data_IF_802953698570
#
_entry.id   IF_802953698570
#
_cell.length_a   1.000
_cell.length_b   1.000
_cell.length_c   1.000
_cell.angle_alpha   90.00
_cell.angle_beta   90.00
_cell.angle_gamma   90.00
#
_symmetry.space_group_name_H-M   'P 1'
#
loop_
_entity.id
_entity.type
_entity.pdbx_description
1 polymer ?
#
# COMPACT_ATOMS: atom_id res chain seq x y z
N UNK A 1 -25.16 -10.75 25.55
CA UNK A 1 -25.31 -9.57 24.56
C UNK A 1 -26.68 -8.71 24.34
N UNK A 2 -27.40 -9.34 23.42
CA UNK A 2 -29.19 -8.89 23.70
C UNK A 2 -29.34 -7.75 24.56
N UNK A 3 -29.44 -8.45 25.62
CA UNK A 3 -29.69 -7.46 26.92
C UNK A 3 -28.56 -6.71 27.26
N UNK A 4 -27.81 -6.60 26.79
CA UNK A 4 -27.09 -5.56 27.00
C UNK A 4 -27.32 -4.24 25.59
N UNK A 5 -27.53 -4.47 24.80
CA UNK A 5 -28.17 -3.61 24.00
C UNK A 5 -29.31 -3.23 24.16
N UNK A 6 -30.24 -3.61 25.03
CA UNK A 6 -31.49 -3.43 25.21
C UNK A 6 -31.30 -2.39 26.58
N UNK A 7 -30.31 -2.84 27.61
CA UNK A 7 -30.20 -1.59 28.64
C UNK A 7 -29.34 -0.15 27.88
N UNK A 8 -28.27 -0.64 27.16
CA UNK A 8 -27.67 0.12 26.72
C UNK A 8 -28.57 1.79 26.04
N UNK A 9 -29.86 0.89 25.31
CA UNK A 9 -30.48 1.77 24.12
C UNK A 9 -31.29 2.35 24.94
N UNK A 10 -31.63 1.77 26.43
CA UNK A 10 -32.64 2.56 27.24
C UNK A 10 -32.12 4.07 28.14
N UNK A 11 -30.73 3.66 28.56
CA UNK A 11 -30.01 4.44 29.55
C UNK A 11 -29.23 5.32 28.95
N UNK A 12 -29.01 4.72 27.53
CA UNK A 12 -27.35 5.69 26.67
C UNK A 12 -28.13 6.10 25.51
N UNK A 13 -29.21 7.18 26.26
CA UNK A 13 -29.89 7.90 24.63
C UNK A 13 -29.13 8.75 23.39
N UNK A 14 -27.89 9.18 23.77
CA UNK A 14 -27.20 10.13 23.07
C UNK A 14 -25.83 9.25 22.51
N UNK A 15 -26.22 7.80 22.38
CA UNK A 15 -24.68 7.13 22.06
C UNK A 15 -24.23 7.55 20.66
N UNK A 16 -23.12 7.76 20.40
CA UNK A 16 -22.52 8.34 19.02
C UNK A 16 -21.98 6.94 18.32
N UNK A 17 -21.19 6.16 19.11
CA UNK A 17 -20.74 4.76 18.23
C UNK A 17 -21.14 3.49 19.56
N UNK A 18 -21.38 2.55 18.44
CA UNK A 18 -21.31 1.09 19.01
C UNK A 18 -20.40 0.09 18.47
N UNK A 19 -19.74 -0.35 19.14
CA UNK A 19 -18.47 -1.41 18.84
C UNK A 19 -19.00 -2.57 19.77
N UNK A 20 -19.44 -3.87 18.85
CA UNK A 20 -19.62 -5.22 19.05
C UNK A 20 -18.17 -5.96 18.99
N UNK A 21 -17.89 -6.80 20.13
CA UNK A 21 -17.37 -8.09 20.03
C UNK A 21 -17.11 -8.89 18.60
N UNK A 22 -15.85 -9.78 18.67
CA UNK A 22 -16.07 -10.51 17.56
C UNK A 22 -16.47 -11.92 18.42
N UNK A 23 -17.24 -12.64 17.25
CA UNK A 23 -17.61 -14.13 18.27
C UNK A 23 -16.29 -14.98 18.30
N UNK A 24 -16.68 -15.52 19.73
CA UNK A 24 -15.48 -16.35 20.58
C UNK A 24 -15.33 -17.71 19.02
N UNK A 25 -14.80 -18.29 18.49
CA UNK A 25 -14.45 -19.41 18.31
C UNK A 25 -14.50 -20.68 18.46
N UNK A 26 -14.03 -20.40 19.97
CA UNK A 26 -14.27 -21.20 21.04
C UNK A 26 -16.14 -21.81 20.98
N UNK A 27 -16.87 -21.24 20.97
CA UNK A 27 -17.93 -21.50 21.04
C UNK A 27 -19.20 -20.80 19.97
N UNK A 28 -18.57 -21.27 18.83
CA UNK A 28 -18.96 -21.06 17.84
C UNK A 28 -20.64 -21.47 17.28
N UNK A 29 -20.89 -22.11 17.53
CA UNK A 29 -22.02 -23.15 17.73
C UNK A 29 -23.17 -22.64 18.25
N UNK A 30 -22.91 -22.34 19.96
CA UNK A 30 -23.83 -21.52 21.06
C UNK A 30 -23.90 -19.97 20.28
N UNK A 31 -23.00 -19.55 20.10
CA UNK A 31 -22.32 -17.86 19.36
C UNK A 31 -23.67 -18.08 18.25
N UNK A 32 -23.68 -18.95 17.31
CA UNK A 32 -24.43 -18.85 15.91
C UNK A 32 -25.72 -18.73 16.36
N UNK A 33 -26.63 -19.88 17.23
CA UNK A 33 -27.59 -19.90 17.57
C UNK A 33 -28.30 -18.79 18.14
N UNK A 34 -27.36 -17.69 18.63
CA UNK A 34 -28.15 -16.33 19.32
C UNK A 34 -28.15 -15.35 18.61
N UNK A 35 -27.44 -15.77 17.27
CA UNK A 35 -27.48 -14.27 16.23
C UNK A 35 -28.41 -13.68 16.12
N UNK A 36 -29.56 -14.46 15.57
CA UNK A 36 -30.68 -14.19 15.59
C UNK A 36 -31.28 -12.64 16.22
N UNK A 37 -31.47 -13.49 17.55
CA UNK A 37 -31.70 -12.47 18.98
C UNK A 37 -30.77 -11.89 19.38
N UNK A 38 -29.70 -11.37 19.01
CA UNK A 38 -28.88 -10.77 18.85
C UNK A 38 -28.99 -9.61 18.11
N UNK A 39 -29.18 -9.41 16.65
CA UNK A 39 -29.53 -8.88 15.66
C UNK A 39 -30.79 -8.08 15.83
N UNK A 40 -31.55 -8.80 16.13
CA UNK A 40 -33.14 -8.60 16.40
C UNK A 40 -32.79 -7.10 17.77
N UNK A 41 -32.19 -7.60 18.49
CA UNK A 41 -32.43 -6.69 19.55
C UNK A 41 -31.03 -5.16 19.50
N UNK A 42 -30.41 -5.53 18.41
CA UNK A 42 -29.36 -4.59 18.17
C UNK A 42 -30.33 -3.59 16.78
N UNK A 43 -30.99 -4.12 16.28
CA UNK A 43 -32.09 -3.25 15.42
C UNK A 43 -32.87 -2.61 16.26
N UNK A 44 -33.59 -2.86 17.11
CA UNK A 44 -34.39 -2.53 17.74
C UNK A 44 -33.83 -1.29 18.79
N UNK A 45 -32.76 -1.47 19.64
CA UNK A 45 -31.62 -0.27 19.69
C UNK A 45 -30.88 0.60 19.15
N UNK A 46 -30.91 0.40 17.93
CA UNK A 46 -30.81 1.57 16.43
C UNK A 46 -31.69 1.96 16.48
N UNK A 47 -32.99 1.41 16.69
CA UNK A 47 -34.53 2.26 16.44
C UNK A 47 -34.12 3.38 17.09
N UNK A 48 -34.05 2.75 18.59
CA UNK A 48 -34.48 3.53 19.85
C UNK A 48 -33.08 4.85 19.45
N UNK A 49 -31.92 4.56 19.40
CA UNK A 49 -31.16 5.65 19.17
C UNK A 49 -31.50 6.54 18.39
N UNK A 50 -32.05 6.34 17.05
CA UNK A 50 -32.13 7.56 15.84
C UNK A 50 -33.32 7.89 16.64
N UNK A 51 -34.38 7.95 17.49
CA UNK A 51 -34.89 8.46 17.87
C UNK A 51 -34.57 9.47 18.88
N UNK A 52 -33.76 8.96 19.84
CA UNK A 52 -32.71 9.34 21.02
C UNK A 52 -31.61 10.93 20.31
N UNK A 53 -31.60 10.17 19.11
CA UNK A 53 -30.62 11.66 18.70
C UNK A 53 -31.05 12.77 17.24
N UNK A 54 -32.63 12.42 17.69
CA UNK A 54 -33.26 13.52 16.33
C UNK A 54 -33.18 12.73 15.41
N UNK A 55 -33.02 11.65 14.82
CA UNK A 55 -33.69 11.00 13.52
C UNK A 55 -32.29 10.68 13.01
N UNK A 56 -30.90 11.09 13.98
CA UNK A 56 -29.99 10.81 12.99
C UNK A 56 -29.07 9.57 13.00
N UNK A 57 -29.27 8.66 14.43
CA UNK A 57 -28.52 7.67 14.46
C UNK A 57 -27.36 7.81 15.08
N UNK A 58 -26.66 6.14 14.52
CA UNK A 58 -24.92 6.30 15.39
C UNK A 58 -24.20 7.35 14.07
N UNK A 59 -23.15 7.50 14.69
CA UNK A 59 -21.99 7.79 13.59
C UNK A 59 -20.81 6.55 13.62
N UNK A 60 -20.78 5.72 14.53
CA UNK A 60 -20.27 4.10 14.17
C UNK A 60 -20.86 3.46 14.80
N UNK A 61 -20.60 2.40 13.64
CA UNK A 61 -21.25 0.93 13.71
C UNK A 61 -20.17 -0.11 13.66
N UNK A 62 -19.17 -0.64 14.25
CA UNK A 62 -18.78 -2.05 14.03
C UNK A 62 -19.32 -3.31 14.71
N UNK A 63 -19.43 -3.91 13.89
CA UNK A 63 -20.40 -5.11 13.88
C UNK A 63 -19.94 -6.27 12.98
N UNK A 64 -18.52 -7.21 13.87
CA UNK A 64 -17.33 -7.85 13.43
C UNK A 64 -18.14 -9.15 13.00
N UNK A 65 -19.04 -9.91 13.12
CA UNK A 65 -19.77 -10.96 13.33
C UNK A 65 -21.19 -11.18 12.78
N UNK A 66 -21.36 -12.31 11.93
CA UNK A 66 -22.59 -12.29 11.34
C UNK A 66 -23.20 -13.75 10.91
N UNK A 67 -24.14 -14.20 10.57
CA UNK A 67 -24.76 -15.50 10.50
C UNK A 67 -24.00 -16.13 9.21
N UNK A 68 -23.37 -17.30 9.19
CA UNK A 68 -22.76 -17.54 7.98
C UNK A 68 -23.64 -18.62 7.70
N UNK A 69 -25.32 -19.23 7.90
CA UNK A 69 -25.82 -19.64 7.20
C UNK A 69 -26.55 -19.13 6.04
N UNK A 70 -27.37 -17.93 6.23
CA UNK A 70 -27.49 -17.13 5.23
C UNK A 70 -26.98 -15.90 4.96
N UNK A 71 -25.86 -15.65 4.31
CA UNK A 71 -25.02 -14.82 4.47
C UNK A 71 -25.53 -13.77 3.73
N UNK A 72 -26.32 -14.03 2.33
CA UNK A 72 -26.60 -13.25 1.23
C UNK A 72 -27.92 -12.33 2.41
N UNK A 73 -29.00 -12.48 2.58
CA UNK A 73 -30.24 -12.34 3.45
C UNK A 73 -29.62 -11.79 4.63
N UNK A 74 -28.83 -11.95 5.19
CA UNK A 74 -28.65 -11.36 6.64
C UNK A 74 -28.02 -10.09 6.51
N UNK A 75 -26.70 -10.20 5.63
CA UNK A 75 -26.27 -9.41 5.19
C UNK A 75 -26.98 -7.57 4.24
N UNK A 76 -28.10 -8.36 3.20
CA UNK A 76 -28.75 -7.57 3.16
C UNK A 76 -29.82 -7.00 4.15
N UNK A 77 -30.17 -7.65 5.15
CA UNK A 77 -31.26 -6.74 5.95
C UNK A 77 -30.43 -5.93 6.29
N UNK A 78 -28.95 -6.65 7.00
CA UNK A 78 -27.84 -6.12 7.99
C UNK A 78 -28.28 -4.66 7.41
N UNK A 79 -27.36 -4.40 6.51
CA UNK A 79 -27.20 -3.18 5.20
C UNK A 79 -28.17 -2.39 5.35
N UNK A 80 -29.55 -2.47 4.89
CA UNK A 80 -30.74 -2.29 4.49
C UNK A 80 -31.01 -1.55 6.08
N UNK A 81 -31.32 -2.29 6.79
CA UNK A 81 -30.90 -1.56 8.43
C UNK A 81 -30.19 -0.58 8.85
N UNK A 82 -29.18 -0.46 8.92
CA UNK A 82 -28.51 0.21 9.10
C UNK A 82 -28.51 2.07 7.90
N UNK A 83 -28.97 1.51 6.79
CA UNK A 83 -29.45 2.66 5.88
C UNK A 83 -30.01 3.36 6.86
N UNK A 84 -31.49 2.74 7.21
CA UNK A 84 -32.47 3.57 7.35
C UNK A 84 -32.25 3.93 8.90
N UNK A 85 -31.66 3.23 9.94
CA UNK A 85 -31.66 3.68 11.19
C UNK A 85 -30.35 4.43 11.25
N UNK A 86 -29.00 4.41 10.55
CA UNK A 86 -28.06 5.40 10.79
C UNK A 86 -27.73 6.28 9.40
N UNK A 87 -28.82 7.11 9.38
CA UNK A 87 -28.47 7.88 7.66
C UNK A 87 -26.91 8.76 8.01
N UNK A 88 -26.41 8.91 8.89
CA UNK A 88 -25.26 10.15 9.32
C UNK A 88 -23.84 9.18 9.55
N UNK A 89 -23.79 7.59 9.29
CA UNK A 89 -22.96 7.05 9.84
C UNK A 89 -21.62 7.11 8.68
N UNK A 90 -20.72 7.71 10.11
CA UNK A 90 -19.25 7.95 9.43
C UNK A 90 -18.36 6.56 9.41
N UNK A 91 -18.60 5.59 9.96
CA UNK A 91 -17.85 4.47 10.59
C UNK A 91 -18.66 3.09 10.50
N UNK A 92 -18.67 2.43 9.33
CA UNK A 92 -19.01 0.96 9.09
C UNK A 92 -17.64 -0.21 9.23
N UNK A 93 -17.05 -0.18 10.27
CA UNK A 93 -15.39 -0.67 10.65
C UNK A 93 -16.01 -2.10 11.32
N UNK A 94 -16.71 -2.76 11.28
CA UNK A 94 -16.55 -4.49 11.54
C UNK A 94 -15.33 -5.29 11.27
N UNK A 95 -15.07 -5.13 10.34
CA UNK A 95 -13.80 -5.30 10.01
C UNK A 95 -12.34 -5.38 10.23
N UNK A 96 -12.34 -4.38 11.03
CA UNK A 96 -11.06 -3.62 11.84
C UNK A 96 -10.99 -4.95 13.06
N UNK A 97 -12.03 -4.90 12.84
CA UNK A 97 -11.92 -6.35 14.17
C UNK A 97 -11.76 -7.86 14.07
N UNK A 98 -11.71 -7.93 12.94
CA UNK A 98 -11.36 -9.46 12.20
C UNK A 98 -10.32 -9.53 11.24
N UNK A 99 -9.66 -8.10 11.16
CA UNK A 99 -9.13 -8.17 10.33
C UNK A 99 -7.26 -8.61 10.55
N UNK A 100 -6.69 -9.45 9.67
CA UNK A 100 -5.68 -10.25 9.92
C UNK A 100 -4.76 -9.98 8.64
N UNK A 101 -3.36 -9.57 8.82
CA UNK A 101 -3.14 -9.26 7.36
C UNK A 101 -1.38 -10.50 8.21
N UNK A 102 -1.79 -11.82 7.53
CA UNK A 102 -0.81 -12.73 7.66
C UNK A 102 0.34 -12.09 6.39
N UNK A 103 1.83 -13.27 6.77
CA UNK A 103 2.77 -13.12 6.05
C UNK A 103 2.28 -13.08 4.10
N UNK A 104 1.20 -13.89 3.69
CA UNK A 104 0.76 -14.08 2.49
C UNK A 104 -0.74 -13.78 2.34
N UNK A 105 -1.47 -13.64 3.22
CA UNK A 105 -2.89 -13.16 2.88
C UNK A 105 -3.45 -12.19 3.79
N UNK A 106 -4.41 -11.67 3.28
CA UNK A 106 -5.60 -10.84 4.33
C UNK A 106 -6.67 -11.40 4.44
N UNK A 107 -6.93 -12.05 5.73
CA UNK A 107 -8.08 -12.68 5.61
C UNK A 107 -9.37 -11.27 6.93
N UNK A 108 -10.51 -11.46 6.44
CA UNK A 108 -11.41 -11.14 7.66
C UNK A 108 -12.60 -11.76 8.13
N UNK A 109 -13.23 -11.85 8.85
CA UNK A 109 -14.30 -12.70 9.38
C UNK A 109 -15.81 -11.81 8.91
N UNK A 110 -15.47 -10.35 8.78
CA UNK A 110 -16.90 -9.85 8.38
C UNK A 110 -16.96 -9.95 6.45
N UNK A 111 -17.42 -10.25 6.15
CA UNK A 111 -17.79 -10.20 4.79
C UNK A 111 -19.39 -9.65 4.36
N UNK A 112 -19.70 -8.85 3.57
CA UNK A 112 -21.17 -8.36 3.18
C UNK A 112 -21.36 -8.69 1.75
N UNK A 113 -22.11 -10.25 1.94
CA UNK A 113 -22.53 -10.52 0.53
C UNK A 113 -23.77 -9.80 0.38
N UNK A 114 -23.97 -8.89 -0.37
CA UNK A 114 -25.20 -7.97 -0.47
C UNK A 114 -25.36 -8.16 -1.86
N UNK A 115 -26.94 -8.36 -2.10
CA UNK A 115 -27.11 -7.60 -3.49
C UNK A 115 -27.15 -6.79 -4.33
N UNK A 116 -27.13 -6.57 -5.29
CA UNK A 116 -26.62 -5.05 -6.16
C UNK A 116 -27.26 -3.88 -6.00
N UNK A 117 -28.55 -4.46 -5.97
CA UNK A 117 -30.04 -3.33 -5.70
C UNK A 117 -29.65 -3.04 -4.27
N UNK A 118 -29.59 -3.34 -2.91
CA UNK A 118 -29.14 -3.02 -1.58
C UNK A 118 -27.63 -2.51 -1.31
N UNK A 119 -26.66 -2.75 -1.99
CA UNK A 119 -25.36 -2.08 -2.82
C UNK A 119 -25.55 -0.32 -3.23
N UNK A 120 -26.12 -0.99 -4.22
CA UNK A 120 -26.56 0.58 -5.11
C UNK A 120 -27.05 1.24 -3.87
N UNK A 121 -27.84 1.33 -3.16
CA UNK A 121 -28.63 2.06 -2.24
C UNK A 121 -27.81 2.64 -1.46
N UNK A 122 -26.87 1.29 -1.02
CA UNK A 122 -25.91 2.02 0.12
C UNK A 122 -24.74 2.82 0.13
N UNK A 123 -24.41 2.59 -1.21
CA UNK A 123 -23.31 3.37 -2.13
C UNK A 123 -23.82 5.09 -2.34
N UNK A 124 -25.57 5.34 -2.61
CA UNK A 124 -26.28 6.49 -2.60
C UNK A 124 -26.33 7.01 -1.15
N UNK A 125 -26.32 6.74 -0.08
CA UNK A 125 -26.63 7.38 1.32
C UNK A 125 -25.32 7.10 2.23
N UNK A 126 -24.71 6.75 2.04
CA UNK A 126 -23.29 6.40 2.87
C UNK A 126 -22.21 7.47 2.33
N UNK A 127 -22.81 9.06 2.24
CA UNK A 127 -22.17 10.26 2.37
C UNK A 127 -21.20 10.17 2.96
N UNK A 128 -21.66 9.87 4.53
CA UNK A 128 -20.63 10.36 5.69
C UNK A 128 -19.12 9.81 5.91
N UNK A 129 -19.45 8.66 4.71
CA UNK A 129 -18.35 7.70 5.64
C UNK A 129 -16.92 8.36 5.27
N UNK A 130 -16.33 7.64 6.32
CA UNK A 130 -14.74 8.60 6.52
C UNK A 130 -13.27 7.70 6.13
N UNK A 131 -14.12 6.39 5.90
CA UNK A 131 -13.08 5.58 6.27
C UNK A 131 -13.59 3.98 5.65
N UNK A 132 -13.34 3.32 4.26
CA UNK A 132 -13.44 2.27 4.07
C UNK A 132 -13.00 1.02 3.40
N UNK A 133 -12.90 -0.22 3.51
CA UNK A 133 -11.63 -1.35 3.04
C UNK A 133 -12.50 -2.38 1.87
N UNK A 134 -12.34 -3.17 0.91
CA UNK A 134 -13.13 -3.79 0.21
C UNK A 134 -12.44 -5.02 0.82
N UNK A 135 -11.94 -4.73 1.59
CA UNK A 135 -12.29 -6.33 2.27
C UNK A 135 -12.89 -7.23 2.82
N UNK A 136 -13.94 -6.10 2.77
CA UNK A 136 -15.56 -7.13 3.04
C UNK A 136 -16.27 -6.69 1.97
N UNK A 137 -16.09 -6.74 0.70
CA UNK A 137 -16.90 -6.73 -0.43
C UNK A 137 -16.44 -7.32 -2.15
N UNK A 138 -17.08 -7.36 -2.65
CA UNK A 138 -15.91 -8.22 -4.00
C UNK A 138 -15.67 -7.05 -4.75
N UNK A 139 -14.03 -7.51 -4.97
CA UNK A 139 -13.73 -6.91 -5.93
C UNK A 139 -13.75 -6.71 -7.43
N UNK A 140 -14.73 -6.11 -7.99
CA UNK A 140 -15.15 -6.08 -8.73
C UNK A 140 -16.11 -4.83 -9.50
N UNK A 141 -16.09 -4.10 -10.84
CA UNK A 141 -16.52 -2.96 -11.15
C UNK A 141 -18.24 -2.93 -10.76
N UNK A 142 -18.87 -3.78 -10.95
CA UNK A 142 -20.12 -4.19 -9.84
C UNK A 142 -20.36 -3.25 -8.86
N UNK A 143 -19.34 -3.10 -8.04
CA UNK A 143 -19.23 -2.76 -6.43
C UNK A 143 -18.19 -1.15 -6.90
N UNK A 144 -17.63 -1.62 -7.35
CA UNK A 144 -17.06 0.08 -8.15
C UNK A 144 -17.70 1.43 -8.20
N UNK A 145 -18.25 0.88 -9.64
CA UNK A 145 -19.09 1.98 -10.24
C UNK A 145 -20.70 2.29 -9.32
N UNK A 146 -21.18 1.74 -8.73
CA UNK A 146 -22.23 2.59 -7.84
C UNK A 146 -21.72 3.24 -6.98
N UNK A 147 -20.49 2.43 -6.17
CA UNK A 147 -19.44 3.21 -4.90
C UNK A 147 -18.80 4.71 -5.42
N UNK A 148 -18.32 4.76 -6.68
CA UNK A 148 -17.83 5.65 -7.32
C UNK A 148 -18.96 7.12 -7.99
N UNK A 149 -19.79 6.25 -8.27
CA UNK A 149 -21.00 7.40 -8.87
C UNK A 149 -21.54 8.21 -8.40
N UNK A 150 -21.58 8.30 -6.50
CA UNK A 150 -21.96 9.21 -5.55
C UNK A 150 -20.72 9.30 -4.67
N UNK A 151 -20.39 10.84 -4.67
CA UNK A 151 -19.22 11.50 -4.06
C UNK A 151 -19.30 11.20 -2.62
N UNK A 152 -18.59 10.96 -1.80
CA UNK A 152 -17.82 10.76 -0.91
C UNK A 152 -17.27 11.46 -0.54
N UNK A 153 -17.58 12.64 0.15
CA UNK A 153 -17.15 14.00 0.20
C UNK A 153 -16.22 13.79 1.67
N UNK A 154 -16.32 13.12 2.73
CA UNK A 154 -15.83 12.84 3.83
C UNK A 154 -14.68 11.53 4.12
N UNK A 155 -14.75 10.84 2.98
CA UNK A 155 -13.94 9.50 2.65
C UNK A 155 -12.04 9.79 2.77
N UNK A 156 -11.45 9.75 3.46
CA UNK A 156 -10.24 10.21 3.91
C UNK A 156 -9.38 9.11 3.37
N UNK A 157 -9.69 7.64 4.08
CA UNK A 157 -9.14 6.75 4.10
C UNK A 157 -9.56 5.48 3.18
N UNK A 158 -9.10 4.91 2.23
CA UNK A 158 -9.52 3.65 1.48
C UNK A 158 -8.50 2.80 1.33
N UNK A 159 -8.90 1.44 1.92
CA UNK A 159 -7.62 -0.03 1.32
C UNK A 159 -8.47 -0.34 0.10
N UNK A 160 -7.84 -0.58 -1.01
CA UNK A 160 -7.96 -2.28 -1.63
C UNK A 160 -7.79 -3.27 -1.74
N UNK A 161 -8.15 -4.07 -1.28
CA UNK A 161 -7.59 -5.65 -1.15
C UNK A 161 -9.00 -6.75 -1.57
N UNK A 162 -8.08 -7.64 -1.28
CA UNK A 162 -9.42 -9.12 -0.90
C UNK A 162 -8.89 -10.02 -0.19
N UNK A 163 -10.23 -10.49 0.18
CA UNK A 163 -10.26 -11.41 1.69
C UNK A 163 -10.73 -12.99 1.22
N UNK A 164 -9.13 -13.53 1.47
CA UNK A 164 -9.70 -14.83 1.43
C UNK A 164 -10.72 -16.14 1.91
N UNK A 165 -11.11 -15.28 3.37
CA UNK A 165 -12.08 -15.84 3.66
C UNK A 165 -13.50 -15.69 3.55
N UNK A 166 -13.57 -14.70 2.73
CA UNK A 166 -14.57 -14.13 1.56
C UNK A 166 -14.76 -15.21 0.76
N UNK A 167 -16.41 -15.26 0.81
CA UNK A 167 -17.07 -16.42 -0.04
C UNK A 167 -17.20 -15.96 -1.55
N UNK A 168 -16.14 -14.56 -1.74
CA UNK A 168 -16.62 -13.69 -3.56
C UNK A 168 -15.33 -14.17 -4.11
N UNK A 169 -15.47 -14.81 -5.33
CA UNK A 169 -14.61 -14.89 -6.09
C UNK A 169 -14.09 -13.75 -6.71
N UNK A 170 -12.70 -13.57 -7.20
CA UNK A 170 -12.14 -12.95 -8.11
C UNK A 170 -12.31 -13.56 -9.75
N UNK A 171 -12.65 -12.47 -10.15
CA UNK A 171 -12.32 -12.92 -11.78
C UNK A 171 -12.09 -11.29 -12.56
N UNK A 172 -11.17 -11.73 -13.55
CA UNK A 172 -9.89 -11.22 -14.29
C UNK A 172 -10.69 -10.14 -15.47
N UNK A 173 -11.80 -10.43 -15.92
CA UNK A 173 -12.63 -9.76 -16.74
C UNK A 173 -13.98 -9.39 -15.58
N UNK A 174 -13.98 -9.17 -14.31
CA UNK A 174 -15.05 -8.20 -13.66
C UNK A 174 -14.47 -6.89 -12.93
N UNK A 175 -13.06 -6.95 -12.96
CA UNK A 175 -12.78 -5.67 -13.16
C UNK A 175 -11.56 -4.93 -13.73
N UNK A 176 -11.70 -3.72 -13.75
CA UNK A 176 -10.73 -2.97 -14.72
C UNK A 176 -10.42 -1.57 -13.94
N UNK A 177 -8.99 -0.90 -14.57
CA UNK A 177 -8.40 0.22 -14.58
C UNK A 177 -9.84 1.30 -14.68
N UNK A 178 -10.81 1.52 -15.34
CA UNK A 178 -11.64 2.19 -15.75
C UNK A 178 -12.83 2.24 -14.25
N UNK A 179 -13.43 1.32 -14.06
CA UNK A 179 -14.08 1.00 -12.86
C UNK A 179 -13.39 1.33 -11.42
N UNK A 180 -11.57 1.45 -11.65
CA UNK A 180 -11.02 2.18 -10.48
C UNK A 180 -10.72 3.38 -10.52
N UNK A 181 -10.87 4.03 -11.66
CA UNK A 181 -11.25 5.55 -12.08
C UNK A 181 -12.19 5.71 -11.47
N UNK A 182 -13.34 5.30 -11.77
CA UNK A 182 -15.09 5.90 -10.92
C UNK A 182 -14.67 6.00 -9.94
N UNK A 183 -14.02 4.92 -9.39
CA UNK A 183 -14.46 4.79 -7.56
C UNK A 183 -13.75 6.17 -7.13
N UNK A 184 -12.24 6.47 -7.43
CA UNK A 184 -11.60 7.50 -7.45
C UNK A 184 -12.20 8.58 -7.26
N UNK A 185 -12.80 9.21 -8.40
CA UNK A 185 -13.81 10.07 -8.64
C UNK A 185 -14.52 10.24 -7.54
N UNK A 186 -15.68 9.61 -7.16
CA UNK A 186 -16.76 9.75 -5.87
C UNK A 186 -15.64 9.66 -4.59
N UNK A 187 -14.40 9.90 -4.40
CA UNK A 187 -13.02 9.96 -3.06
C UNK A 187 -12.56 11.22 -3.08
N UNK A 188 -13.27 12.50 -3.52
CA UNK A 188 -11.98 13.37 -3.68
C UNK A 188 -11.71 14.09 -2.02
N UNK A 189 -11.87 13.57 -1.04
CA UNK A 189 -11.46 13.56 0.20
C UNK A 189 -10.41 12.65 0.99
N UNK A 190 -10.02 11.64 -0.50
CA UNK A 190 -8.85 10.84 -0.39
C UNK A 190 -7.66 11.44 0.15
N UNK A 191 -7.10 11.10 1.72
CA UNK A 191 -5.56 11.19 2.14
C UNK A 191 -5.08 10.18 1.90
N UNK A 192 -5.41 8.54 2.26
CA UNK A 192 -4.38 7.90 2.10
C UNK A 192 -5.16 5.97 1.18
N UNK A 193 -4.89 6.04 0.66
CA UNK A 193 -4.63 4.94 -0.19
C UNK A 193 -3.78 3.95 0.27
N UNK A 194 -4.73 2.23 0.47
CA UNK A 194 -3.27 1.41 0.79
C UNK A 194 -3.91 0.63 0.08
N UNK A 195 -3.44 -0.45 -1.31
CA UNK A 195 -3.56 -1.61 -2.39
C UNK A 195 -2.55 -2.50 -1.78
N UNK A 196 -3.39 -3.56 -1.48
CA UNK A 196 -2.86 -4.78 -1.03
C UNK A 196 -3.17 -5.85 -1.54
N UNK A 197 -2.10 -6.46 -2.12
CA UNK A 197 -2.12 -7.90 -3.30
C UNK A 197 -1.40 -8.54 -2.64
N UNK A 198 -1.86 -10.16 -3.30
CA UNK A 198 -1.36 -11.11 -2.74
C UNK A 198 -0.53 -11.90 -3.63
N UNK A 199 0.36 -12.73 -3.08
CA UNK A 199 0.82 -13.92 -4.12
C UNK A 199 0.05 -14.99 -3.64
N UNK A 200 -0.73 -15.75 -5.14
CA UNK A 200 -0.87 -17.16 -4.69
C UNK A 200 0.33 -17.81 -5.00
N UNK A 201 0.87 -18.54 -4.56
CA UNK A 201 1.43 -20.20 -4.96
C UNK A 201 0.76 -21.14 -5.20
N UNK A 202 1.23 -22.00 -6.27
CA UNK A 202 0.45 -23.31 -7.11
C UNK A 202 -0.41 -23.76 -5.72
N UNK A 203 0.15 -23.93 -4.44
CA UNK A 203 0.04 -25.51 -3.77
C UNK A 203 -1.55 -24.54 -3.43
N UNK A 204 -1.67 -22.94 -3.00
CA UNK A 204 -2.63 -22.23 -2.28
C UNK A 204 -3.77 -22.56 -3.07
N UNK A 205 -3.79 -22.63 -4.34
CA UNK A 205 -5.37 -22.92 -5.20
C UNK A 205 -5.93 -24.41 -4.75
N UNK A 206 -5.13 -25.40 -4.08
CA UNK A 206 -5.59 -26.42 -3.79
C UNK A 206 -6.45 -26.28 -2.23
N UNK A 207 -5.86 -24.96 -1.35
CA UNK A 207 -6.54 -24.94 -0.08
C UNK A 207 -7.64 -23.90 -0.34
N UNK A 208 -7.80 -22.82 -1.55
CA UNK A 208 -8.69 -22.04 -1.37
C UNK A 208 -9.25 -21.87 -2.74
N UNK A 209 -9.76 -22.78 -3.24
CA UNK A 209 -11.00 -22.73 -4.62
C UNK A 209 -11.62 -21.85 -4.59
N UNK A 210 -11.98 -21.23 -3.96
CA UNK A 210 -12.88 -19.82 -4.33
C UNK A 210 -11.69 -18.44 -5.15
N UNK A 211 -10.31 -18.54 -4.98
CA UNK A 211 -9.56 -17.91 -5.75
C UNK A 211 -9.33 -18.03 -7.02
N UNK A 212 -9.89 -18.28 -7.93
CA UNK A 212 -9.79 -18.64 -8.76
C UNK A 212 -8.71 -17.98 -9.97
N UNK A 213 -8.47 -17.04 -9.17
CA UNK A 213 -7.55 -15.12 -10.12
C UNK A 213 -7.74 -14.64 -8.79
N UNK A 214 -5.97 -13.80 -9.01
CA UNK A 214 -5.71 -12.93 -8.44
C UNK A 214 -6.21 -11.43 -9.08
N UNK A 215 -6.16 -10.36 -8.02
CA UNK A 215 -5.65 -9.37 -8.79
C UNK A 215 -4.98 -9.02 -9.22
N UNK A 216 -5.76 -8.49 -10.63
CA UNK A 216 -4.49 -8.40 -11.57
C UNK A 216 -3.60 -7.26 -11.10
N UNK A 217 -2.26 -7.38 -11.17
CA UNK A 217 -1.45 -5.80 -10.82
C UNK A 217 -1.55 -4.64 -11.74
N UNK A 218 -1.90 -5.18 -13.36
CA UNK A 218 -1.66 -4.48 -14.11
C UNK A 218 -3.09 -3.52 -14.25
N UNK A 219 -3.93 -3.89 -13.46
CA UNK A 219 -5.03 -2.26 -13.66
C UNK A 219 -4.79 -1.17 -12.44
N UNK A 220 -3.63 -1.09 -12.14
CA UNK A 220 -2.88 -0.31 -11.68
C UNK A 220 -1.67 0.35 -11.93
N UNK A 221 -1.98 0.90 -13.22
CA UNK A 221 -1.43 1.34 -14.31
C UNK A 221 -1.24 2.87 -14.44
N UNK A 222 -0.37 3.60 -15.22
CA UNK A 222 -0.17 4.69 -15.41
C UNK A 222 -1.78 5.94 -15.37
N UNK A 223 -2.88 5.36 -15.76
CA UNK A 223 -4.02 5.88 -16.42
C UNK A 223 -4.58 6.07 -14.64
N UNK A 224 -4.61 4.34 -14.31
CA UNK A 224 -4.77 4.55 -12.58
C UNK A 224 -3.82 6.02 -11.54
N UNK A 225 -3.01 6.05 -11.94
CA UNK A 225 -2.19 7.08 -11.15
C UNK A 225 -3.05 8.46 -11.87
N UNK A 226 -3.08 8.57 -12.83
CA UNK A 226 -3.18 10.13 -13.61
C UNK A 226 -5.05 10.17 -12.90
N UNK A 227 -5.70 9.28 -13.17
CA UNK A 227 -6.99 9.02 -12.45
C UNK A 227 -6.75 9.47 -10.97
N UNK A 228 -6.47 8.86 -10.14
CA UNK A 228 -5.40 8.86 -8.95
C UNK A 228 -5.32 10.70 -8.44
N UNK A 229 -4.62 11.08 -9.31
CA UNK A 229 -4.28 12.28 -8.83
C UNK A 229 -5.15 13.59 -9.15
N UNK A 230 -5.67 13.68 -10.28
CA UNK A 230 -6.58 14.13 -10.34
C UNK A 230 -8.43 14.36 -9.84
N UNK A 231 -8.48 13.11 -9.40
CA UNK A 231 -10.09 13.16 -8.60
C UNK A 231 -9.58 13.14 -7.07
N UNK A 232 -8.54 13.11 -6.38
CA UNK A 232 -8.04 13.05 -4.75
C UNK A 232 -7.17 14.10 -4.80
N UNK A 233 -7.22 15.39 -4.77
CA UNK A 233 -6.28 15.85 -4.85
C UNK A 233 -5.75 16.51 -3.48
N UNK A 234 -6.79 15.80 -2.34
CA UNK A 234 -5.89 15.74 -0.94
C UNK A 234 -4.67 14.50 -0.68
N UNK A 235 -4.62 13.79 -1.76
CA UNK A 235 -4.01 12.61 -1.21
C UNK A 235 -2.32 12.78 -0.29
N UNK A 236 -2.35 12.42 0.81
CA UNK A 236 -1.18 12.00 1.14
C UNK A 236 -0.03 10.82 1.14
N UNK A 237 -1.22 9.98 1.11
CA UNK A 237 -0.30 8.49 1.36
C UNK A 237 -0.70 7.90 0.29
N UNK A 238 0.07 6.84 -0.26
CA UNK A 238 0.06 5.79 -1.43
C UNK A 238 0.82 4.47 -0.92
N UNK A 239 0.17 3.62 -0.54
CA UNK A 239 0.78 2.21 -0.11
C UNK A 239 0.34 1.31 -1.67
N UNK A 240 1.60 0.89 -2.47
CA UNK A 240 1.03 -0.49 -3.29
C UNK A 240 2.05 -1.69 -2.92
N UNK A 241 1.25 -2.82 -1.92
CA UNK A 241 2.03 -3.32 -1.29
C UNK A 241 1.65 -5.16 -1.46
N UNK A 242 2.74 -6.12 -1.45
CA UNK A 242 2.23 -7.28 -1.80
C UNK A 242 2.53 -8.22 -0.93
N UNK A 243 1.83 -8.70 -0.82
CA UNK A 243 1.97 -10.26 0.59
C UNK A 243 2.49 -11.36 -0.09
N UNK A 244 3.09 -12.38 0.37
CA UNK A 244 3.76 -13.97 0.07
C UNK A 244 4.75 -14.03 0.61
N UNK A 245 5.15 -15.39 0.91
CA UNK A 245 6.54 -16.14 1.68
C UNK A 245 7.31 -15.81 0.05
N UNK A 246 7.36 -15.52 -0.99
CA UNK A 246 8.29 -15.12 -1.94
C UNK A 246 8.18 -13.87 -1.62
N UNK A 247 8.01 -12.56 -0.73
CA UNK A 247 8.72 -11.55 -0.86
C UNK A 247 10.10 -11.68 -0.05
N UNK A 248 10.56 -12.85 0.24
CA UNK A 248 11.95 -13.05 0.57
C UNK A 248 12.80 -14.45 -0.26
N UNK A 249 11.86 -15.17 -1.10
CA UNK A 249 12.52 -16.04 -1.86
C UNK A 249 13.11 -15.87 -2.75
N UNK A 250 14.07 -16.35 -3.58
CA UNK A 250 14.49 -16.02 -5.13
C UNK A 250 14.25 -16.87 -6.35
N UNK A 251 13.11 -17.33 -6.17
CA UNK A 251 12.36 -18.24 -7.07
C UNK A 251 10.77 -18.06 -7.45
N UNK A 252 10.34 -16.92 -8.51
CA UNK A 252 9.46 -16.17 -8.72
C UNK A 252 9.00 -15.30 -9.13
N UNK A 253 9.45 -14.57 -10.34
CA UNK A 253 9.34 -13.41 -10.95
C UNK A 253 8.52 -13.63 -11.92
N UNK A 254 6.71 -13.91 -11.51
CA UNK A 254 5.80 -12.97 -12.15
C UNK A 254 5.54 -11.77 -11.82
N UNK A 255 6.27 -10.72 -12.40
CA UNK A 255 6.45 -9.63 -11.72
C UNK A 255 5.06 -8.90 -12.26
N UNK A 256 5.04 -7.59 -11.74
CA UNK A 256 3.89 -6.60 -12.14
C UNK A 256 4.34 -6.72 -13.18
N UNK A 257 3.01 -6.30 -14.42
CA UNK A 257 2.98 -6.24 -15.80
C UNK A 257 4.11 -4.85 -15.91
N UNK A 258 4.46 -4.74 -16.97
CA UNK A 258 5.39 -3.32 -17.31
C UNK A 258 4.33 -1.97 -17.42
N UNK A 259 3.44 -1.70 -16.57
CA UNK A 259 1.83 -1.07 -16.22
C UNK A 259 2.47 0.49 -15.77
N UNK A 260 3.07 0.56 -14.54
CA UNK A 260 3.62 1.21 -13.88
C UNK A 260 4.77 2.28 -14.59
N UNK A 261 4.78 3.31 -15.14
CA UNK A 261 5.88 3.69 -16.28
C UNK A 261 6.44 5.64 -15.57
N UNK A 262 7.09 5.81 -16.44
CA UNK A 262 7.63 7.41 -15.60
C UNK A 262 6.13 8.42 -16.60
N UNK A 263 5.25 7.47 -16.60
CA UNK A 263 4.14 8.95 -17.01
C UNK A 263 3.36 8.58 -15.36
N UNK A 264 2.82 7.70 -14.89
CA UNK A 264 2.43 7.50 -13.80
C UNK A 264 3.02 8.38 -12.96
N UNK A 265 4.36 7.55 -12.80
CA UNK A 265 4.83 8.30 -11.94
C UNK A 265 5.77 9.96 -11.80
N UNK A 266 5.16 10.36 -12.79
CA UNK A 266 5.34 12.21 -13.17
C UNK A 266 3.80 12.58 -12.85
N UNK A 267 2.79 11.56 -12.54
CA UNK A 267 1.58 12.45 -12.34
C UNK A 267 1.75 12.16 -11.08
N UNK A 268 2.06 11.80 -10.21
CA UNK A 268 2.00 11.39 -8.81
C UNK A 268 3.53 12.31 -7.49
N UNK A 269 4.48 12.38 -8.84
CA UNK A 269 5.15 13.92 -8.36
C UNK A 269 4.55 14.86 -8.48
N UNK A 270 3.90 15.19 -9.23
CA UNK A 270 2.91 16.35 -9.58
C UNK A 270 1.91 16.47 -8.29
N UNK A 271 1.23 15.92 -7.71
CA UNK A 271 0.51 15.42 -6.99
C UNK A 271 0.82 16.05 -5.35
N UNK A 272 0.13 17.59 -5.43
CA UNK A 272 0.51 19.01 -4.16
C UNK A 272 0.59 18.29 -2.70
N UNK A 273 0.00 17.23 -2.29
CA UNK A 273 -0.37 17.34 -0.98
C UNK A 273 0.25 15.34 -0.28
N UNK A 274 0.52 14.73 -1.63
CA UNK A 274 1.19 13.29 -1.42
C UNK A 274 3.02 13.18 -1.03
N UNK A 275 3.01 13.56 0.46
CA UNK A 275 3.70 13.00 1.30
C UNK A 275 4.57 11.59 1.16
N UNK A 276 3.76 10.79 1.17
CA UNK A 276 4.83 9.37 1.49
C UNK A 276 3.87 8.39 0.04
N UNK A 277 5.11 7.58 -0.74
CA UNK A 277 4.87 7.00 -1.46
C UNK A 277 5.68 5.64 -1.22
N UNK A 278 4.89 4.32 -1.35
CA UNK A 278 5.75 3.06 -1.28
C UNK A 278 4.94 2.11 -2.15
N UNK A 279 5.40 1.93 -3.20
CA UNK A 279 4.99 0.93 -4.35
C UNK A 279 6.23 0.01 -4.71
N UNK A 280 5.61 -1.42 -4.62
CA UNK A 280 6.25 -2.85 -4.51
C UNK A 280 6.35 -2.96 -6.43
N UNK A 281 7.59 -3.49 -6.61
CA UNK A 281 7.52 -3.76 -8.48
C UNK A 281 7.59 -2.73 -9.34
N UNK A 282 7.83 -1.09 -9.09
CA UNK A 282 8.28 -0.18 -9.69
C UNK A 282 9.43 -0.26 -11.34
N UNK A 283 8.80 0.09 -12.39
CA UNK A 283 10.04 0.15 -13.64
C UNK A 283 9.73 1.63 -13.39
N UNK A 284 10.90 2.41 -13.21
CA UNK A 284 11.17 4.01 -13.23
C UNK A 284 12.47 3.96 -13.78
N UNK A 285 12.66 4.75 -14.98
CA UNK A 285 13.80 5.24 -15.85
C UNK A 285 14.66 6.17 -14.38
N UNK A 286 15.64 5.86 -15.04
CA UNK A 286 16.83 7.33 -14.04
C UNK A 286 16.43 8.42 -14.15
N UNK A 287 15.72 9.25 -15.77
CA UNK A 287 14.92 10.52 -15.78
C UNK A 287 14.07 10.68 -14.96
N UNK A 288 13.16 10.04 -14.97
CA UNK A 288 11.72 9.53 -13.52
C UNK A 288 12.64 10.15 -12.18
N UNK A 289 13.35 9.74 -12.23
CA UNK A 289 14.39 10.02 -10.55
C UNK A 289 14.74 11.23 -10.40
N UNK A 290 15.63 11.37 -11.38
CA UNK A 290 15.88 13.29 -11.85
C UNK A 290 15.25 14.24 -11.69
N UNK A 291 13.85 14.05 -12.47
CA UNK A 291 12.85 14.89 -13.09
C UNK A 291 11.99 15.45 -11.62
N UNK A 292 12.17 14.21 -10.60
CA UNK A 292 11.60 14.63 -9.30
C UNK A 292 12.77 15.26 -8.23
N UNK A 293 14.21 14.67 -8.58
CA UNK A 293 15.01 16.04 -7.83
C UNK A 293 15.51 16.80 -8.54
N UNK A 294 15.10 17.30 -9.65
CA UNK A 294 15.19 18.44 -10.41
C UNK A 294 13.48 19.27 -10.26
N UNK A 295 12.43 18.75 -9.84
CA UNK A 295 11.37 19.55 -9.68
C UNK A 295 11.94 20.25 -8.30
N UNK A 296 11.28 21.14 -8.94
CA UNK A 296 11.46 22.86 -8.01
C UNK A 296 10.44 22.62 -7.15
N UNK A 297 11.38 23.48 -6.16
CA UNK A 297 10.17 23.67 -4.49
C UNK A 297 9.36 24.75 -4.87
N UNK A 298 8.93 25.42 -5.93
CA UNK A 298 8.26 26.38 -5.38
C UNK A 298 6.43 25.86 -5.50
N UNK A 299 6.56 24.86 -6.02
CA UNK A 299 4.89 24.37 -5.71
C UNK A 299 4.59 23.81 -4.79
N UNK A 300 5.27 23.52 -3.29
CA UNK A 300 5.80 22.78 -2.14
C UNK A 300 4.83 23.89 -0.91
N UNK A 301 3.96 24.22 -1.05
CA UNK A 301 3.14 25.32 0.54
C UNK A 301 3.30 23.96 1.60
N UNK A 302 4.48 24.12 2.11
CA UNK A 302 4.59 23.29 3.47
C UNK A 302 6.19 23.10 3.75
N UNK A 303 6.49 22.57 4.52
CA UNK A 303 7.50 22.28 5.53
C UNK A 303 7.18 20.48 5.13
N UNK A 304 6.82 20.25 4.62
CA UNK A 304 6.13 18.68 4.19
C UNK A 304 7.40 17.73 3.55
N UNK A 305 7.14 16.61 4.74
CA UNK A 305 8.45 15.79 4.26
C UNK A 305 8.19 15.27 3.74
N UNK A 306 8.78 14.71 2.34
CA UNK A 306 8.53 13.64 1.59
C UNK A 306 9.31 12.57 1.15
N UNK A 307 8.64 11.35 1.73
CA UNK A 307 9.26 10.13 1.64
C UNK A 307 8.54 8.95 0.63
N UNK A 308 9.45 8.41 -0.41
CA UNK A 308 9.32 7.87 -1.51
C UNK A 308 10.80 6.57 -0.96
N UNK A 309 9.28 5.68 -1.74
CA UNK A 309 10.20 4.11 -1.56
C UNK A 309 9.40 3.33 -2.71
N UNK A 310 11.00 3.11 -3.52
CA UNK A 310 9.97 2.16 -4.74
C UNK A 310 11.02 0.82 -4.24
N UNK A 311 10.30 -0.23 -4.90
CA UNK A 311 10.65 -1.52 -4.23
C UNK A 311 10.79 -2.63 -5.56
N UNK A 312 11.54 -3.40 -5.50
CA UNK A 312 11.85 -4.65 -6.32
C UNK A 312 11.99 -3.91 -8.06
N UNK A 313 13.04 -2.50 -8.32
CA UNK A 313 13.40 -2.06 -9.13
C UNK A 313 13.78 -3.73 -10.13
N UNK A 314 14.03 -4.82 -9.75
CA UNK A 314 14.36 -5.69 -10.44
C UNK A 314 15.72 -5.44 -11.47
N UNK A 315 15.64 -5.45 -12.47
CA UNK A 315 16.41 -5.45 -13.77
C UNK A 315 17.13 -4.11 -14.00
N UNK A 316 16.38 -2.99 -13.83
CA UNK A 316 16.44 -1.68 -14.05
C UNK A 316 17.50 -1.03 -13.46
N UNK A 317 17.66 -1.66 -11.75
CA UNK A 317 18.12 -0.74 -10.46
C UNK A 317 19.61 -0.37 -11.04
N UNK A 318 20.19 -1.41 -12.00
CA UNK A 318 21.65 -0.97 -11.65
C UNK A 318 21.94 -0.21 -12.42
N UNK A 319 20.90 -0.04 -13.98
CA UNK A 319 21.15 1.36 -14.77
C UNK A 319 20.74 2.56 -14.11
N UNK A 320 19.49 2.18 -13.56
CA UNK A 320 18.79 3.67 -12.60
C UNK A 320 20.12 4.19 -11.62
N UNK A 321 20.51 3.69 -10.85
CA UNK A 321 21.56 4.05 -9.96
C UNK A 321 22.59 4.44 -10.48
N UNK A 322 23.16 3.81 -11.51
CA UNK A 322 24.16 4.65 -12.28
C UNK A 322 24.07 5.82 -12.96
N UNK A 323 23.07 6.07 -13.71
CA UNK A 323 22.95 7.32 -14.48
C UNK A 323 22.24 8.24 -13.52
N UNK A 324 21.39 7.46 -12.23
CA UNK A 324 21.42 9.21 -11.39
C UNK A 324 22.49 9.59 -10.83
N UNK A 325 23.79 8.48 -10.32
CA UNK A 325 24.35 8.99 -9.69
C UNK A 325 25.51 10.21 -10.30
N UNK A 326 26.07 9.63 -11.82
CA UNK A 326 26.35 10.24 -12.74
C UNK A 326 26.12 11.75 -13.19
N UNK A 327 24.74 11.70 -13.80
CA UNK A 327 23.98 13.05 -13.76
C UNK A 327 23.63 14.02 -12.48
N UNK A 328 23.54 13.56 -11.33
CA UNK A 328 23.87 14.49 -10.42
C UNK A 328 25.17 14.68 -9.76
N UNK A 329 25.86 14.05 -10.41
CA UNK A 329 27.27 14.64 -10.09
C UNK A 329 27.76 15.77 -11.43
N UNK A 330 27.40 15.38 -12.78
CA UNK A 330 27.70 16.70 -14.00
C UNK A 330 27.29 17.37 -14.43
N UNK A 331 25.85 17.19 -13.74
CA UNK A 331 25.03 18.72 -14.57
C UNK A 331 25.12 20.23 -13.43
N UNK A 332 26.06 21.07 -14.20
CA UNK A 332 26.63 22.48 -13.51
C UNK A 332 25.76 23.02 -12.86
N UNK A 333 25.87 23.75 -11.72
CA UNK A 333 25.17 24.16 -10.27
C UNK A 333 24.17 25.61 -10.82
N UNK A 334 23.86 25.52 -11.87
CA UNK A 334 23.23 26.69 -12.20
C UNK A 334 21.60 26.57 -12.16
N UNK A 335 21.19 25.32 -12.33
CA UNK A 335 19.93 25.11 -11.71
C UNK A 335 19.22 24.25 -10.17
N UNK A 336 19.94 24.06 -9.96
CA UNK A 336 19.78 22.63 -8.56
C UNK A 336 19.85 23.80 -7.41
N UNK A 337 20.48 24.74 -7.29
CA UNK A 337 21.24 25.44 -6.17
C UNK A 337 20.49 26.78 -5.27
N UNK A 338 19.70 27.29 -6.24
CA UNK A 338 19.16 28.83 -5.22
C UNK A 338 17.85 28.96 -4.27
N UNK A 339 16.96 27.75 -4.28
CA UNK A 339 15.92 28.20 -3.49
C UNK A 339 15.54 26.60 -2.92
N UNK A 340 16.37 25.70 -2.62
CA UNK A 340 16.37 24.21 -1.91
C UNK A 340 16.45 24.55 -0.02
N UNK A 341 15.74 25.44 0.33
CA UNK A 341 16.24 25.05 2.05
C UNK A 341 15.21 25.05 2.92
N UNK A 342 13.91 24.40 2.56
CA UNK A 342 13.31 24.00 3.50
C UNK A 342 12.24 22.75 3.16
N UNK A 343 12.77 22.09 1.71
CA UNK A 343 11.57 20.52 1.39
C UNK A 343 12.93 19.52 2.47
N UNK A 344 12.40 18.58 2.90
CA UNK A 344 12.89 17.26 3.43
C UNK A 344 12.21 15.95 2.77
N UNK A 345 13.52 15.52 2.20
CA UNK A 345 13.08 14.78 1.15
C UNK A 345 13.72 13.23 1.31
N UNK A 346 13.29 12.13 1.44
CA UNK A 346 13.79 10.82 1.28
C UNK A 346 13.38 10.22 0.26
N UNK A 347 14.54 9.43 -1.03
CA UNK A 347 14.05 8.59 -1.65
C UNK A 347 14.61 7.51 -1.63
N UNK A 348 13.99 6.34 -1.20
CA UNK A 348 14.82 5.04 -1.06
C UNK A 348 14.41 3.97 -2.35
N UNK A 349 15.16 3.67 -3.00
CA UNK A 349 15.56 2.62 -4.56
C UNK A 349 15.79 0.93 -4.21
N UNK A 350 15.35 0.51 -4.23
CA UNK A 350 15.29 -1.06 -3.39
C UNK A 350 15.35 -2.39 -4.62
N UNK A 351 16.59 -3.26 -4.37
CA UNK A 351 16.33 -4.46 -5.37
C UNK A 351 16.78 -5.42 -4.35
N UNK A 352 15.98 -6.83 -4.11
CA UNK A 352 16.31 -7.87 -3.44
C UNK A 352 17.73 -8.52 -4.60
N UNK A 353 17.61 -8.40 -5.77
CA UNK A 353 18.63 -8.86 -6.33
C UNK A 353 19.91 -8.32 -6.32
N UNK A 354 19.64 -7.10 -6.04
CA UNK A 354 20.64 -5.84 -6.25
C UNK A 354 21.18 -5.89 -7.61
N UNK A 355 22.67 -5.45 -7.37
CA UNK A 355 22.97 -5.25 -8.99
C UNK A 355 25.05 -4.74 -8.51
N UNK A 356 25.91 -5.17 -8.90
CA UNK A 356 27.33 -5.56 -8.58
C UNK A 356 27.91 -4.19 -9.14
N UNK A 357 28.35 -3.16 -8.48
CA UNK A 357 29.05 -2.12 -8.74
C UNK A 357 30.57 -2.44 -8.26
N UNK A 358 31.32 -1.16 -8.78
CA UNK A 358 33.03 -1.75 -8.67
C UNK A 358 32.79 -0.89 -7.67
N UNK A 359 33.96 -0.96 -6.54
CA UNK A 359 33.89 -0.27 -5.47
C UNK A 359 34.86 1.09 -6.00
N UNK A 360 36.02 1.02 -6.61
CA UNK A 360 36.21 2.44 -7.03
C UNK A 360 35.65 3.19 -7.72
N UNK A 361 34.31 2.85 -8.69
CA UNK A 361 33.75 3.91 -9.17
C UNK A 361 32.88 4.44 -7.81
N UNK A 362 32.26 3.69 -6.94
CA UNK A 362 31.38 3.85 -5.70
C UNK A 362 32.28 5.45 -4.88
N UNK A 363 33.23 4.93 -4.71
CA UNK A 363 34.14 5.86 -4.07
C UNK A 363 34.50 7.20 -4.63
N UNK A 364 34.36 6.71 -5.94
CA UNK A 364 34.66 8.09 -6.65
C UNK A 364 33.48 8.83 -6.98
N UNK A 365 32.47 8.61 -7.42
CA UNK A 365 30.96 9.00 -6.74
C UNK A 365 30.56 9.27 -5.90
N UNK A 366 31.00 8.79 -4.46
CA UNK A 366 31.41 9.85 -3.22
C UNK A 366 31.72 10.72 -3.03
N UNK A 367 32.69 10.93 -3.54
CA UNK A 367 34.05 12.29 -3.65
C UNK A 367 33.31 13.13 -3.82
N UNK A 368 32.92 12.89 -5.43
CA UNK A 368 32.62 13.75 -6.88
C UNK A 368 31.46 14.44 -5.91
N UNK A 369 30.38 13.42 -5.37
CA UNK A 369 29.10 14.13 -4.72
C UNK A 369 29.18 14.83 -3.60
N UNK A 370 30.05 14.62 -2.86
CA UNK A 370 30.71 15.63 -1.35
C UNK A 370 31.29 16.82 -2.15
N UNK A 371 32.47 16.60 -3.33
CA UNK A 371 32.68 17.95 -3.64
C UNK A 371 31.53 18.74 -4.45
N UNK A 372 30.59 18.80 -5.13
CA UNK A 372 29.45 19.09 -5.35
C UNK A 372 28.00 19.49 -4.18
N UNK A 373 27.70 18.70 -3.16
CA UNK A 373 27.04 19.04 -2.29
C UNK A 373 27.74 18.97 -1.24
N UNK A 374 28.51 19.99 -0.86
CA UNK A 374 29.59 20.64 0.48
C UNK A 374 29.06 20.61 1.54
N UNK A 375 27.63 21.36 1.09
CA UNK A 375 26.83 21.70 2.24
C UNK A 375 25.74 20.48 3.09
N UNK A 376 26.21 19.95 2.27
CA UNK A 376 25.02 18.37 2.62
C UNK A 376 23.51 18.42 2.16
N UNK A 377 23.18 19.50 0.99
CA UNK A 377 22.02 19.95 0.74
C UNK A 377 21.25 18.95 0.06
N UNK A 378 22.27 17.75 -0.30
CA UNK A 378 22.07 16.42 -0.56
C UNK A 378 22.95 15.14 -0.18
N UNK A 379 22.78 13.89 0.37
CA UNK A 379 22.96 13.34 0.76
C UNK A 379 22.45 11.58 0.05
N UNK A 380 23.57 10.38 0.07
CA UNK A 380 23.30 9.44 -0.36
C UNK A 380 23.92 8.41 0.56
N UNK A 381 23.50 7.39 0.71
CA UNK A 381 23.51 5.97 0.95
C UNK A 381 23.59 5.00 0.26
N UNK A 382 24.02 4.11 0.40
CA UNK A 382 24.38 2.70 -0.23
C UNK A 382 24.54 1.11 0.24
N UNK A 383 23.52 0.55 0.35
CA UNK A 383 23.46 -0.58 1.57
C UNK A 383 23.55 -1.67 0.35
N UNK A 384 25.22 -2.27 1.07
CA UNK A 384 25.58 -3.50 0.59
C UNK A 384 24.45 -4.58 0.88
N UNK A 385 24.62 -5.94 0.09
CA UNK A 385 23.54 -6.85 0.24
C UNK A 385 24.82 -7.99 1.22
N UNK A 386 24.43 -8.56 2.47
CA UNK A 386 25.60 -9.57 2.49
C UNK A 386 26.03 -10.58 1.66
N UNK A 387 27.29 -10.99 1.90
CA UNK A 387 27.87 -12.20 0.93
C UNK A 387 26.88 -13.25 1.35
N UNK A 388 25.66 -13.41 0.64
CA UNK A 388 25.18 -15.04 0.48
C UNK A 388 26.48 -15.52 0.05
N UNK A 389 26.66 -16.73 1.77
CA UNK A 389 27.51 -17.81 1.77
C UNK A 389 27.67 -19.05 0.81
N UNK A 390 26.21 -18.90 -0.47
CA UNK A 390 25.78 -19.95 -1.15
C UNK A 390 26.68 -19.27 -2.66
N UNK A 391 27.60 -18.83 -3.01
CA UNK A 391 28.81 -19.14 -3.87
C UNK A 391 29.38 -20.30 -3.47
N UNK A 392 29.31 -21.00 -2.27
CA UNK A 392 29.96 -22.05 -2.59
C UNK A 392 28.65 -23.63 -2.49
N UNK A 393 27.91 -23.36 -2.49
CA UNK A 393 26.93 -24.12 -3.07
C UNK A 393 26.43 -24.56 -4.43
N UNK A 394 27.05 -24.75 -5.08
CA UNK A 394 26.79 -25.81 -6.30
C UNK A 394 25.65 -25.55 -7.48
N UNK A 395 25.54 -24.92 -8.17
CA UNK A 395 24.31 -24.60 -9.49
C UNK A 395 24.94 -25.56 -10.26
N UNK A 396 24.72 -26.79 -10.94
CA UNK A 396 24.99 -28.26 -11.49
C UNK A 396 23.81 -27.47 -12.36
N UNK A 397 24.36 -26.37 -13.24
CA UNK A 397 23.44 -26.07 -14.46
C UNK A 397 24.47 -25.66 -15.64
N UNK A 398 24.30 -26.16 -16.97
CA UNK A 398 24.87 -25.57 -18.07
C UNK A 398 25.13 -24.05 -18.26
N UNK A 399 26.02 -23.37 -17.99
CA UNK A 399 26.15 -22.49 -18.17
C UNK A 399 26.87 -22.32 -19.35
N UNK A 400 26.67 -21.09 -20.09
CA UNK A 400 27.45 -21.15 -21.26
C UNK A 400 29.13 -20.76 -21.19
N UNK A 401 30.24 -20.58 -21.61
CA UNK A 401 31.42 -20.66 -21.54
C UNK A 401 31.81 -19.35 -20.74
N UNK A 402 31.04 -18.03 -21.83
CA UNK A 402 30.96 -17.04 -21.92
C UNK A 402 30.98 -16.55 -19.95
N UNK A 403 29.44 -17.07 -19.63
CA UNK A 403 28.88 -16.87 -18.38
C UNK A 403 30.36 -17.50 -17.22
N UNK A 404 30.79 -18.52 -17.62
CA UNK A 404 31.66 -19.08 -16.88
C UNK A 404 33.10 -18.23 -16.60
N UNK A 405 33.19 -17.83 -17.66
CA UNK A 405 34.63 -16.59 -17.53
C UNK A 405 33.77 -15.19 -16.89
N UNK A 406 32.99 -14.60 -17.12
CA UNK A 406 32.36 -13.75 -16.60
C UNK A 406 32.10 -14.14 -15.19
N UNK A 407 31.68 -15.24 -14.39
CA UNK A 407 31.48 -15.67 -12.88
C UNK A 407 33.00 -15.77 -12.24
N UNK A 408 33.75 -16.09 -13.46
CA UNK A 408 35.23 -16.24 -13.10
C UNK A 408 35.55 -15.08 -12.57
N UNK A 409 35.34 -14.25 -13.28
CA UNK A 409 36.37 -13.00 -12.98
C UNK A 409 35.20 -11.57 -12.06
N UNK A 410 33.86 -11.66 -11.61
CA UNK A 410 33.10 -11.67 -10.96
C UNK A 410 33.65 -12.40 -9.78
N UNK A 411 33.92 -13.49 -9.44
CA UNK A 411 34.32 -14.26 -8.00
C UNK A 411 35.98 -14.09 -7.79
N UNK A 412 36.95 -13.28 -8.42
CA UNK A 412 38.17 -12.97 -8.19
C UNK A 412 38.15 -11.68 -7.84
N UNK A 413 37.33 -10.67 -8.37
CA UNK A 413 37.04 -9.46 -7.98
C UNK A 413 36.19 -9.02 -6.89
N UNK A 414 35.18 -9.79 -6.48
CA UNK A 414 34.67 -10.33 -5.35
C UNK A 414 35.99 -10.76 -4.17
N UNK A 415 36.54 -11.60 -4.18
CA UNK A 415 37.65 -12.20 -3.51
C UNK A 415 38.60 -10.96 -3.03
N UNK A 416 38.84 -10.16 -3.84
CA UNK A 416 39.79 -8.73 -3.58
C UNK A 416 38.98 -7.52 -2.97
N UNK A 417 37.83 -7.89 -3.04
CA UNK A 417 36.52 -7.02 -2.41
C UNK A 417 36.83 -5.45 -3.44
N UNK A 418 36.77 -5.52 -4.59
CA UNK A 418 36.88 -4.86 -5.68
C UNK A 418 35.35 -4.60 -5.93
N UNK A 419 34.35 -5.49 -5.50
CA UNK A 419 33.08 -5.49 -5.87
C UNK A 419 32.15 -5.12 -5.32
N UNK A 420 31.12 -4.63 -5.43
CA UNK A 420 30.28 -4.85 -4.04
C UNK A 420 28.73 -5.02 -4.54
N UNK A 421 28.13 -5.47 -4.22
CA UNK A 421 26.39 -5.92 -4.06
C UNK A 421 25.76 -4.83 -3.77
N UNK A 422 25.31 -4.31 -4.32
CA UNK A 422 24.22 -3.05 -3.99
C UNK A 422 22.77 -3.50 -3.86
N UNK A 423 22.20 -3.56 -2.93
CA UNK A 423 20.68 -3.66 -2.86
C UNK A 423 19.54 -2.33 -2.41
N UNK A 424 20.26 -1.45 -1.79
CA UNK A 424 19.04 -0.21 -1.82
C UNK A 424 20.47 1.22 -2.12
N UNK A 425 19.90 2.01 -2.36
CA UNK A 425 20.48 3.94 -2.78
C UNK A 425 18.83 4.59 -1.96
N UNK A 426 19.80 5.33 -1.31
CA UNK A 426 18.59 6.45 -0.43
C UNK A 426 19.43 8.01 -0.86
N UNK A 427 18.55 8.33 -1.05
CA UNK A 427 18.77 10.12 -1.58
C UNK A 427 18.47 10.41 -0.06
N UNK A 428 18.74 11.47 0.28
CA UNK A 428 17.97 12.63 1.70
C UNK A 428 18.70 13.31 2.13
N UNK A 429 17.75 14.71 2.43
CA UNK A 429 18.31 16.04 2.36
C UNK A 429 18.91 16.59 3.89
N UNK A 430 18.08 15.42 4.81
CA UNK A 430 18.26 15.25 6.06
C UNK A 430 18.28 14.11 7.09
N UNK A 431 19.35 13.86 7.90
CA UNK A 431 19.08 12.22 8.68
C UNK A 431 18.08 12.47 9.58
N UNK A 432 17.55 13.75 9.87
CA UNK A 432 16.43 13.76 10.85
C UNK A 432 15.52 13.06 10.08
N UNK A 433 15.25 12.73 8.91
CA UNK A 433 13.61 12.27 7.68
C UNK A 433 14.26 11.15 7.56
N UNK A 434 15.20 10.25 8.04
CA UNK A 434 15.31 8.55 7.60
C UNK A 434 14.62 8.11 9.04
N UNK A 435 13.89 6.96 8.77
CA UNK A 435 13.39 6.19 9.94
C UNK A 435 14.38 5.83 11.10
N UNK A 436 14.17 5.64 12.41
CA UNK A 436 14.84 5.42 13.11
C UNK A 436 15.90 4.27 13.04
N UNK A 437 15.68 3.13 12.36
CA UNK A 437 16.57 1.82 12.21
C UNK A 437 17.68 2.47 11.47
N UNK A 438 17.27 3.24 9.66
CA UNK A 438 18.37 4.46 9.47
C UNK A 438 19.46 5.05 9.47
N UNK A 439 18.76 5.68 11.08
CA UNK A 439 19.39 6.53 11.77
C UNK A 439 20.14 6.18 12.74
N UNK A 440 19.69 4.92 13.10
CA UNK A 440 20.81 4.12 13.89
C UNK A 440 21.98 3.27 13.22
N UNK A 441 21.65 3.20 11.97
CA UNK A 441 22.92 2.36 11.24
C UNK A 441 23.86 3.43 10.65
N UNK A 442 22.88 4.58 10.41
CA UNK A 442 24.42 5.94 9.95
C UNK A 442 24.77 6.81 10.99
N UNK A 443 24.35 6.21 12.28
CA UNK A 443 25.20 6.94 13.34
C UNK A 443 26.64 6.35 13.83
N UNK A 444 26.47 4.85 13.50
CA UNK A 444 27.44 3.88 13.72
C UNK A 444 28.27 3.69 12.79
N UNK A 445 28.09 5.02 11.86
CA UNK A 445 29.46 4.72 10.48
C UNK A 445 30.33 6.03 10.82
N UNK A 446 29.69 6.97 11.55
CA UNK A 446 30.85 8.15 12.03
C UNK A 446 31.38 9.37 11.28
N UNK A 447 30.83 9.36 9.54
CA UNK A 447 31.22 10.02 8.89
C UNK A 447 30.09 11.36 8.58
N UNK A 448 30.50 12.22 7.87
CA UNK A 448 29.52 13.65 7.56
C UNK A 448 28.29 13.35 6.51
N UNK A 449 28.50 13.16 5.30
CA UNK A 449 28.27 13.00 4.09
C UNK A 449 28.50 11.67 3.42
N UNK A 450 27.75 11.10 2.44
CA UNK A 450 27.36 9.91 1.73
C UNK A 450 28.25 8.38 1.98
N UNK A 451 27.85 7.44 1.76
CA UNK A 451 28.31 6.37 2.69
C UNK A 451 27.62 5.09 1.76
N UNK A 452 28.90 4.15 1.92
CA UNK A 452 28.94 2.76 1.66
C UNK A 452 28.78 2.12 3.15
N UNK A 453 27.26 1.38 3.31
CA UNK A 453 27.32 0.62 3.93
C UNK A 453 27.20 -0.87 4.27
N UNK A 454 28.06 -1.36 4.68
CA UNK A 454 28.44 -3.41 4.49
C UNK A 454 27.07 -3.56 6.15
N UNK A 455 26.41 -4.22 5.56
CA UNK A 455 25.46 -4.50 6.80
C UNK A 455 25.75 -5.68 7.28
#
# INVERSE_FOLDING_TARGET
MGDLLDAASTHCKHLEALILPVKDVRYADAVADNMDFVFWKLYSALKKWKEGSGGKGLRQLTVPSRSEFDREGTSNEFLSKVLTLCPQLEYLDGWKRSYHEGTEFVASDESLCVSRDVWKTFCKSCVALREFSWVVVPFSDEFFLPFGLTTKPNLTRLQLTYNIRAPFRIRRNEYSTGGLNVLLSGCPALKHLDIVLHRLQPCDALIYPQIDEMIDPDVFNDDFFLALTDNCPQLRLLRIRELGSLSNSRKSCTGVGNTITDRGLAALWRAPNLTYIDIHDVKCSADAILNFLHADGDSYQGIATRRIRFRELGACFGEVVQRVLEDLVRVPTQKVGRRRTKAQLVISLSSRRGYVFERSWLVKMQQAFETRFAKGELCFAVFSLKKDKDTVRRSGSSRSAQQQVIAKILARAWIKDDLLRVGRLIFYTDKAVLDKRLQAVLRKSGRRSSWIITD
#
